data_IF_789937266016
#
_entry.id   IF_789937266016
#
_cell.length_a   1.000
_cell.length_b   1.000
_cell.length_c   1.000
_cell.angle_alpha   90.00
_cell.angle_beta   90.00
_cell.angle_gamma   90.00
#
_symmetry.space_group_name_H-M   'P 1'
#
loop_
_entity.id
_entity.type
_entity.pdbx_description
1 polymer ?
#
# COMPACT_ATOMS: atom_id res chain seq x y z
N UNK A 1 5.46 4.31 24.77
CA UNK A 1 5.40 4.45 23.38
C UNK A 1 5.57 2.26 23.02
N UNK A 2 4.88 2.52 22.99
CA UNK A 2 4.28 0.66 22.67
C UNK A 2 5.41 0.69 20.97
N UNK A 3 6.54 -0.39 20.40
CA UNK A 3 7.08 -0.15 19.22
C UNK A 3 6.05 -0.21 17.95
N UNK A 4 6.23 0.91 17.32
CA UNK A 4 5.62 1.02 15.67
C UNK A 4 6.38 0.50 14.81
N UNK A 5 6.07 -0.54 14.06
CA UNK A 5 7.06 -0.96 13.11
C UNK A 5 5.86 -0.75 11.75
N UNK A 6 6.53 0.07 10.78
CA UNK A 6 6.81 0.55 9.29
C UNK A 6 7.24 -0.60 8.70
N UNK A 7 6.29 -1.60 7.86
CA UNK A 7 7.17 -2.00 6.81
C UNK A 7 7.02 -1.55 5.60
N UNK A 8 8.08 -0.39 5.09
CA UNK A 8 8.27 0.23 3.90
C UNK A 8 9.12 -0.46 3.07
N UNK A 9 8.78 -1.72 2.23
CA UNK A 9 9.75 -2.58 1.26
C UNK A 9 9.39 -1.68 -0.26
N UNK A 10 10.19 -2.07 -0.89
CA UNK A 10 10.54 -1.46 -1.94
C UNK A 10 8.90 -1.65 -3.42
N UNK A 11 8.48 -0.78 -3.41
CA UNK A 11 7.35 -1.10 -4.20
C UNK A 11 8.11 -1.64 -5.66
N UNK A 12 7.62 -3.15 -6.31
CA UNK A 12 7.97 -3.27 -7.39
C UNK A 12 6.26 -3.35 -8.29
N UNK A 13 6.46 -1.96 -9.27
CA UNK A 13 4.93 -1.75 -9.72
C UNK A 13 5.27 -1.30 -11.44
N UNK A 14 6.07 -1.63 -12.15
CA UNK A 14 5.76 -1.36 -13.97
C UNK A 14 4.81 -1.87 -14.14
N UNK A 15 4.22 -1.07 -15.27
CA UNK A 15 3.00 -1.45 -16.16
C UNK A 15 3.06 -2.53 -16.91
N UNK A 16 2.80 -3.35 -16.96
CA UNK A 16 2.68 -4.11 -17.67
C UNK A 16 0.94 -4.72 -18.18
N UNK A 17 0.50 -4.49 -19.82
CA UNK A 17 -0.66 -4.92 -20.02
C UNK A 17 -0.74 -6.82 -20.38
N UNK A 18 -2.08 -6.87 -19.69
CA UNK A 18 -2.17 -8.37 -19.93
C UNK A 18 -1.14 -9.20 -21.37
N UNK A 19 -1.72 -8.74 -22.37
CA UNK A 19 -1.29 -9.40 -23.64
C UNK A 19 0.17 -9.35 -23.68
N UNK A 20 1.07 -8.63 -22.83
CA UNK A 20 2.42 -8.78 -23.09
C UNK A 20 3.00 -8.74 -21.72
N UNK A 21 2.56 -9.33 -20.56
CA UNK A 21 2.93 -9.17 -19.92
C UNK A 21 3.84 -10.93 -19.35
N UNK A 22 4.95 -10.48 -19.13
CA UNK A 22 5.99 -12.04 -18.84
C UNK A 22 5.49 -12.60 -17.30
N UNK A 23 6.31 -13.89 -17.70
CA UNK A 23 6.12 -14.69 -16.20
C UNK A 23 7.43 -13.89 -14.78
N UNK A 24 8.37 -13.21 -15.66
CA UNK A 24 9.31 -12.50 -14.96
C UNK A 24 9.21 -11.12 -14.49
N UNK A 25 7.94 -10.35 -15.20
CA UNK A 25 7.15 -9.28 -14.39
C UNK A 25 6.67 -9.51 -13.69
N UNK A 26 5.50 -10.86 -13.52
CA UNK A 26 4.64 -11.12 -12.45
C UNK A 26 5.33 -11.80 -11.50
N UNK A 27 6.49 -12.51 -11.69
CA UNK A 27 7.68 -12.81 -10.58
C UNK A 27 8.13 -11.87 -9.26
N UNK A 28 8.71 -11.16 -10.07
CA UNK A 28 9.33 -9.23 -9.59
C UNK A 28 8.21 -8.71 -8.66
N UNK A 29 7.22 -8.82 -9.35
CA UNK A 29 6.03 -8.26 -8.53
C UNK A 29 5.35 -8.67 -7.32
N UNK A 30 5.04 -9.89 -7.35
CA UNK A 30 4.93 -10.97 -6.45
C UNK A 30 5.88 -11.40 -4.84
N UNK A 31 7.21 -11.41 -5.85
CA UNK A 31 8.01 -11.74 -5.12
C UNK A 31 8.42 -10.21 -3.81
N UNK A 32 7.88 -9.16 -4.78
CA UNK A 32 8.48 -8.11 -3.84
C UNK A 32 7.45 -8.00 -2.62
N UNK A 33 6.18 -7.65 -3.54
CA UNK A 33 5.46 -6.82 -2.63
C UNK A 33 4.44 -7.95 -2.29
N UNK A 34 4.93 -9.32 -2.13
CA UNK A 34 3.57 -10.31 -1.70
C UNK A 34 4.49 -11.25 -0.75
N UNK A 35 5.66 -12.13 -1.23
CA UNK A 35 6.51 -13.18 -0.58
C UNK A 35 7.57 -12.22 0.48
N UNK A 36 7.85 -11.00 -0.23
CA UNK A 36 8.76 -10.31 0.67
C UNK A 36 8.58 -9.36 1.95
N UNK A 37 7.29 -9.06 1.65
CA UNK A 37 6.43 -8.56 3.02
C UNK A 37 5.94 -9.75 4.08
N UNK A 38 5.68 -10.67 3.07
CA UNK A 38 5.35 -11.59 4.18
C UNK A 38 6.36 -12.39 5.20
N UNK A 39 7.29 -12.31 4.49
CA UNK A 39 8.51 -13.32 5.19
C UNK A 39 9.29 -11.99 5.63
N UNK A 40 8.84 -10.86 5.75
CA UNK A 40 9.59 -9.48 6.37
C UNK A 40 9.28 -9.57 7.78
N UNK A 41 7.43 -9.76 7.85
CA UNK A 41 6.46 -9.78 8.79
C UNK A 41 6.90 -10.74 9.65
N UNK A 42 6.91 -12.03 9.24
CA UNK A 42 7.30 -13.29 10.20
C UNK A 42 8.30 -13.54 10.60
N UNK A 43 9.86 -12.66 10.10
CA UNK A 43 10.94 -12.96 10.34
C UNK A 43 11.07 -11.66 11.94
N UNK A 44 10.39 -10.38 11.60
CA UNK A 44 10.26 -9.58 12.35
C UNK A 44 9.04 -10.01 13.56
N UNK A 45 8.70 -10.99 13.93
CA UNK A 45 7.27 -11.02 14.79
C UNK A 45 7.86 -11.38 16.06
N UNK A 46 9.17 -11.65 16.48
CA UNK A 46 9.51 -12.50 17.52
C UNK A 46 10.04 -10.98 18.26
N UNK A 47 10.19 -10.10 17.27
CA UNK A 47 11.06 -8.55 18.04
C UNK A 47 9.52 -7.87 18.11
N UNK A 48 8.55 -7.95 18.08
CA UNK A 48 6.96 -7.33 18.48
C UNK A 48 6.71 -7.33 19.83
N UNK A 49 6.68 -6.31 20.61
CA UNK A 49 5.89 -6.46 21.82
C UNK A 49 3.93 -7.18 21.72
N UNK A 50 4.07 -7.28 23.01
CA UNK A 50 2.44 -7.35 22.81
C UNK A 50 1.95 -6.31 22.84
N UNK A 51 0.42 -5.50 22.25
CA UNK A 51 0.26 -4.66 22.15
C UNK A 51 0.52 -3.99 21.48
N UNK A 52 1.05 -4.18 20.02
CA UNK A 52 1.90 -3.50 18.94
C UNK A 52 0.77 -2.88 17.81
N UNK A 53 1.87 -2.51 16.95
CA UNK A 53 0.70 -2.17 15.40
C UNK A 53 1.46 -1.85 14.22
N UNK A 54 0.74 -3.17 13.42
CA UNK A 54 1.57 -3.58 11.86
C UNK A 54 0.81 -3.21 11.04
N UNK A 55 1.51 -1.72 10.59
CA UNK A 55 0.82 -1.30 9.31
C UNK A 55 1.00 -1.72 7.96
N UNK A 56 0.65 -2.10 7.15
CA UNK A 56 0.93 -2.68 5.80
C UNK A 56 0.75 -1.65 4.83
N UNK A 57 1.22 -1.40 3.75
CA UNK A 57 1.39 -0.32 2.98
C UNK A 57 0.53 -1.41 1.92
N UNK A 58 -0.16 -0.89 1.05
CA UNK A 58 -1.18 -1.91 0.20
C UNK A 58 -1.48 -0.16 -1.05
N UNK A 59 -2.53 -0.34 -1.45
CA UNK A 59 -2.89 0.79 -2.71
C UNK A 59 -4.55 0.67 -2.69
N UNK A 60 -4.76 1.80 -3.39
CA UNK A 60 -6.35 1.88 -4.14
C UNK A 60 -6.35 0.57 -4.99
N UNK A 61 -5.24 0.52 -5.54
CA UNK A 61 -5.24 -0.11 -6.77
C UNK A 61 -5.84 -1.91 -6.49
N UNK A 62 -6.11 -1.92 -4.93
CA UNK A 62 -6.50 -3.37 -4.70
C UNK A 62 -7.47 -3.42 -4.93
N UNK A 63 -8.22 -2.50 -4.91
CA UNK A 63 -10.27 -2.66 -5.31
C UNK A 63 -10.63 -1.64 -6.65
N UNK A 64 -9.48 -1.21 -7.33
CA UNK A 64 -9.95 -0.34 -8.65
C UNK A 64 -9.09 -1.47 -9.87
N UNK A 65 -10.01 -1.56 -11.05
CA UNK A 65 -9.08 -2.17 -12.31
C UNK A 65 -8.68 -0.98 -12.95
N UNK A 66 -7.56 -0.93 -13.09
CA UNK A 66 -6.46 -0.17 -13.72
C UNK A 66 -5.81 -0.70 -14.44
N UNK A 67 -5.94 -0.76 -16.28
CA UNK A 67 -5.34 -1.09 -17.23
C UNK A 67 -3.72 -1.28 -17.14
N UNK A 68 -3.15 -2.18 -17.25
CA UNK A 68 -1.70 -2.58 -17.07
C UNK A 68 -1.12 -3.07 -15.87
N UNK A 69 -1.87 -2.58 -14.78
CA UNK A 69 -1.69 -2.89 -13.05
C UNK A 69 -2.38 -4.37 -12.89
N UNK A 70 -2.27 -5.05 -13.57
CA UNK A 70 -3.01 -6.16 -13.21
C UNK A 70 -2.29 -7.27 -12.08
N UNK A 71 -1.51 -7.50 -12.75
CA UNK A 71 0.04 -8.01 -11.23
C UNK A 71 0.16 -7.52 -9.98
N UNK A 72 0.12 -6.10 -10.34
CA UNK A 72 0.41 -5.01 -9.18
C UNK A 72 -0.77 -4.86 -8.17
N UNK A 73 -1.90 -4.42 -8.99
CA UNK A 73 -3.11 -4.55 -8.53
C UNK A 73 -3.39 -6.02 -7.26
N UNK A 74 -3.18 -6.64 -7.92
CA UNK A 74 -3.59 -8.52 -7.73
C UNK A 74 -2.53 -8.59 -5.89
N UNK A 75 -1.41 -8.07 -6.20
CA UNK A 75 -0.22 -7.98 -4.98
C UNK A 75 -0.93 -7.12 -4.27
N UNK A 76 -1.25 -6.69 -4.21
CA UNK A 76 -1.67 -5.15 -3.46
C UNK A 76 -2.97 -5.71 -2.63
N UNK A 77 -3.90 -6.06 -3.25
CA UNK A 77 -5.05 -7.02 -3.03
C UNK A 77 -4.66 -8.26 -1.76
N UNK A 78 -3.26 -9.03 -1.81
CA UNK A 78 -3.00 -9.86 -1.04
C UNK A 78 -2.37 -9.43 0.00
N UNK A 79 -2.00 -8.32 -0.24
CA UNK A 79 -1.28 -7.62 1.20
C UNK A 79 -2.63 -6.68 1.94
N UNK A 80 -3.79 -6.49 1.51
CA UNK A 80 -4.72 -5.88 2.03
C UNK A 80 -5.60 -7.28 3.09
N UNK A 81 -5.73 -8.70 1.90
CA UNK A 81 -6.11 -9.53 3.04
C UNK A 81 -4.83 -10.13 3.99
N UNK A 82 -3.98 -9.77 3.81
CA UNK A 82 -2.72 -10.45 4.91
C UNK A 82 -2.98 -9.56 6.06
N UNK A 83 -3.46 -8.04 6.18
CA UNK A 83 -3.85 -7.31 7.29
C UNK A 83 -5.18 -7.89 8.13
N UNK A 84 -6.04 -8.70 7.08
CA UNK A 84 -7.20 -9.42 7.76
C UNK A 84 -7.00 -10.64 8.32
N UNK A 85 -6.11 -11.36 7.97
CA UNK A 85 -5.67 -13.10 8.38
C UNK A 85 -4.98 -12.83 9.24
N UNK A 86 -4.06 -11.75 9.70
CA UNK A 86 -2.97 -11.30 10.44
C UNK A 86 -3.95 -11.31 12.02
N UNK A 87 -4.57 -9.94 11.71
CA UNK A 87 -5.13 -9.79 12.64
C UNK A 87 -6.13 -11.13 13.51
N UNK A 88 -6.24 -11.97 13.27
CA UNK A 88 -6.81 -13.08 13.63
C UNK A 88 -5.67 -13.88 14.02
N UNK A 89 -4.89 -14.34 13.39
CA UNK A 89 -3.60 -15.28 13.66
C UNK A 89 -2.55 -14.19 15.36
N UNK A 90 -3.11 -12.77 15.20
CA UNK A 90 -1.82 -12.13 16.43
C UNK A 90 -2.83 -11.66 17.30
N UNK A 91 -4.00 -12.26 17.44
CA UNK A 91 -5.06 -11.61 18.65
C UNK A 91 -4.63 -11.77 19.92
N UNK A 92 -4.48 -13.23 20.20
CA UNK A 92 -3.52 -13.15 21.78
C UNK A 92 -2.59 -12.10 22.17
N UNK A 93 -1.38 -12.03 20.92
CA UNK A 93 -0.67 -10.94 21.24
C UNK A 93 -1.26 -9.73 21.39
N UNK A 94 -2.54 -9.44 21.25
CA UNK A 94 -3.06 -8.78 21.07
C UNK A 94 -2.32 -6.98 20.27
N UNK A 95 -1.58 -7.71 19.19
CA UNK A 95 -1.32 -7.18 17.86
C UNK A 95 -2.35 -6.59 16.65
N UNK A 96 -2.60 -5.48 16.80
CA UNK A 96 -3.44 -4.83 15.43
C UNK A 96 -2.78 -5.12 14.27
N UNK A 97 -3.42 -4.90 13.13
CA UNK A 97 -3.28 -5.48 11.73
C UNK A 97 -3.92 -4.77 11.19
N UNK A 98 -3.64 -3.58 10.27
CA UNK A 98 -3.91 -2.56 9.52
C UNK A 98 -3.65 -2.23 7.64
N UNK A 99 -3.85 -2.38 7.17
CA UNK A 99 -3.57 -1.84 5.77
C UNK A 99 -4.04 -0.09 5.63
N UNK A 100 -3.06 0.08 4.69
CA UNK A 100 -3.30 1.85 4.41
C UNK A 100 -3.30 1.57 2.77
N UNK A 101 -4.17 2.34 2.32
CA UNK A 101 -4.31 2.47 0.77
C UNK A 101 -3.73 4.06 0.25
N UNK A 102 -2.60 4.02 -0.23
CA UNK A 102 -2.35 5.20 -0.73
C UNK A 102 -3.04 5.90 -2.12
N UNK A 103 -3.74 6.81 -2.49
CA UNK A 103 -4.09 6.98 -4.18
C UNK A 103 -2.56 7.59 -4.65
N UNK A 104 -3.27 8.28 -5.58
CA UNK A 104 -2.23 8.83 -6.34
C UNK A 104 -1.37 10.73 -5.05
N UNK A 105 0.15 9.40 -4.70
CA UNK A 105 0.49 10.87 -3.85
C UNK A 105 2.25 11.27 -4.62
N UNK A 106 2.19 13.08 -4.24
CA UNK A 106 3.18 13.46 -5.02
C UNK A 106 4.52 13.24 -4.77
N UNK A 107 5.34 12.12 -5.23
CA UNK A 107 6.30 11.55 -5.12
C UNK A 107 7.10 11.13 -6.57
N UNK A 108 8.22 11.59 -6.46
CA UNK A 108 9.19 10.79 -7.71
C UNK A 108 9.04 9.59 -8.20
N UNK A 109 7.97 8.69 -7.58
CA UNK A 109 7.75 6.82 -8.19
C UNK A 109 6.97 7.11 -9.61
N UNK A 110 6.51 8.36 -9.54
CA UNK A 110 5.98 7.83 -11.05
C UNK A 110 6.59 8.16 -11.90
N UNK A 111 7.30 9.16 -11.96
CA UNK A 111 8.62 8.98 -13.05
C UNK A 111 9.40 8.31 -13.04
N UNK A 112 10.10 7.59 -12.05
CA UNK A 112 11.18 6.52 -11.93
C UNK A 112 10.61 5.64 -12.03
N UNK A 113 9.00 5.00 -11.99
CA UNK A 113 8.41 3.16 -12.34
C UNK A 113 8.17 3.39 -13.22
N UNK A 114 7.71 4.59 -14.60
CA UNK A 114 7.53 4.52 -15.74
C UNK A 114 7.90 5.45 -17.17
N UNK A 115 9.25 4.87 -16.74
CA UNK A 115 10.28 5.62 -17.75
C UNK A 115 9.84 7.01 -18.76
N UNK A 116 8.78 7.59 -17.80
CA UNK A 116 8.35 8.83 -18.64
C UNK A 116 9.02 10.15 -18.55
N UNK A 117 9.46 10.80 -19.28
CA UNK A 117 10.22 12.32 -19.01
C UNK A 117 9.43 12.71 -17.75
N UNK A 118 10.27 13.67 -17.22
CA UNK A 118 9.53 14.99 -15.89
C UNK A 118 8.08 15.16 -16.85
N UNK A 119 7.72 16.01 -17.87
CA UNK A 119 7.32 16.73 -18.49
C UNK A 119 5.97 15.73 -18.44
N UNK A 120 6.19 14.69 -19.36
CA UNK A 120 5.00 13.91 -19.65
C UNK A 120 5.08 13.02 -18.11
N UNK A 121 5.45 12.95 -16.73
CA UNK A 121 5.17 12.65 -16.06
C UNK A 121 4.15 13.53 -15.21
N UNK A 122 4.52 14.69 -15.28
CA UNK A 122 3.35 16.01 -14.74
C UNK A 122 2.34 15.91 -15.83
N UNK A 123 2.10 16.20 -17.07
CA UNK A 123 0.97 16.00 -17.29
C UNK A 123 -0.06 14.79 -17.03
N UNK A 124 0.43 13.46 -16.97
CA UNK A 124 0.05 12.37 -16.57
C UNK A 124 -0.79 12.47 -15.44
N UNK A 125 0.07 13.06 -14.50
CA UNK A 125 0.04 13.40 -13.10
C UNK A 125 -1.64 14.63 -12.97
N UNK A 126 -1.06 15.52 -13.89
CA UNK A 126 -2.57 16.23 -13.91
C UNK A 126 -3.96 15.85 -14.27
N UNK A 127 -3.70 15.24 -15.67
CA UNK A 127 -4.78 14.00 -15.74
C UNK A 127 -5.50 13.39 -14.63
N UNK A 128 -4.48 12.46 -14.17
CA UNK A 128 -4.99 11.83 -12.87
C UNK A 128 -5.23 12.44 -11.64
N UNK A 129 -5.13 14.42 -12.13
CA UNK A 129 -5.60 14.75 -10.44
C UNK A 129 -7.13 14.98 -10.58
N UNK A 130 -7.24 15.24 -12.21
CA UNK A 130 -8.89 15.58 -12.54
C UNK A 130 -9.93 14.42 -12.30
N UNK A 131 -9.72 13.23 -12.25
CA UNK A 131 -10.02 12.00 -11.40
C UNK A 131 -10.57 11.98 -9.87
N UNK A 132 -9.58 12.82 -9.15
CA UNK A 132 -9.78 12.28 -7.64
C UNK A 132 -10.67 13.68 -7.56
N UNK A 133 -11.62 13.01 -6.46
CA UNK A 133 -12.62 14.05 -5.82
C UNK A 133 -12.43 15.33 -5.39
N UNK A 134 -11.44 15.19 -4.65
CA UNK A 134 -9.98 16.05 -4.13
C UNK A 134 -10.10 17.32 -5.13
N UNK A 135 -9.99 16.90 -6.51
CA UNK A 135 -9.22 17.85 -7.32
C UNK A 135 -7.42 17.90 -7.16
N UNK A 136 -6.69 16.92 -6.21
CA UNK A 136 -5.41 17.16 -5.75
C UNK A 136 -4.83 15.77 -5.82
N UNK A 137 -3.74 15.73 -5.78
CA UNK A 137 -2.65 14.67 -5.72
C UNK A 137 -2.39 15.16 -4.07
N UNK A 138 -2.24 14.13 -3.37
CA UNK A 138 -1.87 13.86 -1.46
C UNK A 138 -0.45 14.06 -1.86
N UNK A 139 -0.12 14.28 -0.52
CA UNK A 139 1.21 15.04 0.21
C UNK A 139 1.70 13.42 0.62
N UNK A 140 2.63 13.36 0.97
CA UNK A 140 3.53 12.55 1.34
C UNK A 140 2.81 12.37 3.63
N UNK A 141 2.97 13.63 3.65
CA UNK A 141 2.83 13.85 5.08
C UNK A 141 1.62 13.69 5.30
N UNK A 142 0.21 13.45 4.41
CA UNK A 142 -0.87 13.18 5.00
C UNK A 142 -1.12 11.37 4.85
N UNK A 143 -0.17 10.84 3.59
CA UNK A 143 -0.07 9.44 4.06
C UNK A 143 0.28 9.15 5.70
N UNK A 144 1.76 9.82 5.79
CA UNK A 144 2.26 9.76 7.36
C UNK A 144 1.59 9.99 8.37
N UNK A 145 0.70 11.30 8.41
CA UNK A 145 -0.65 11.14 9.27
C UNK A 145 -1.71 9.94 9.52
N UNK A 146 -2.13 9.60 8.63
CA UNK A 146 -2.70 8.34 8.53
C UNK A 146 -1.85 7.03 9.25
N UNK A 147 -0.35 6.60 8.74
CA UNK A 147 0.35 6.08 9.51
C UNK A 147 0.19 6.03 10.84
N UNK A 148 0.52 7.31 11.51
CA UNK A 148 0.74 7.53 13.16
C UNK A 148 -0.45 7.76 13.54
N UNK A 149 -1.37 7.99 12.99
CA UNK A 149 -2.75 7.37 13.43
C UNK A 149 -3.00 5.92 14.16
N UNK A 150 -2.74 4.84 12.80
CA UNK A 150 -2.69 3.41 12.96
C UNK A 150 -1.83 2.90 13.55
N UNK A 151 -0.51 4.42 14.26
CA UNK A 151 -0.05 3.34 14.83
C UNK A 151 0.04 3.70 16.47
N UNK A 152 -0.68 4.72 16.81
CA UNK A 152 -0.95 5.75 17.99
C UNK A 152 -2.16 4.22 18.65
N UNK A 153 -2.10 4.66 19.90
CA UNK A 153 -3.12 3.98 20.55
C UNK A 153 -4.91 5.16 20.75
N UNK A 154 -4.77 5.99 19.59
CA UNK A 154 -5.99 6.76 19.43
C UNK A 154 -7.06 5.82 18.05
N UNK A 155 -5.90 4.61 17.63
CA UNK A 155 -6.62 3.61 17.01
C UNK A 155 -6.83 2.27 17.39
N UNK A 156 -6.69 1.93 18.89
CA UNK A 156 -6.87 1.40 19.58
C UNK A 156 -8.18 0.20 19.71
N UNK A 157 -9.17 0.85 18.84
CA UNK A 157 -10.11 -0.09 18.93
C UNK A 157 -10.07 -0.73 17.14
N UNK A 158 -8.93 -0.50 16.39
CA UNK A 158 -9.13 -0.38 14.78
C UNK A 158 -7.94 -1.37 14.40
N UNK A 159 -8.52 -2.88 13.95
CA UNK A 159 -7.89 -3.98 13.11
C UNK A 159 -8.43 -4.48 12.46
N UNK A 160 -8.26 -4.59 10.96
CA UNK A 160 -8.29 -5.58 10.19
C UNK A 160 -8.70 -4.65 9.24
N UNK A 161 -8.57 -3.35 9.24
CA UNK A 161 -9.03 -1.92 8.00
C UNK A 161 -7.86 -2.15 7.20
N UNK A 162 -8.46 -1.72 5.96
CA UNK A 162 -7.62 -1.04 4.47
C UNK A 162 -8.39 0.77 4.73
N UNK A 163 -6.95 1.05 5.53
CA UNK A 163 -7.20 2.75 4.96
C UNK A 163 -7.18 3.11 4.01
N UNK A 164 -7.97 3.94 3.05
CA UNK A 164 -7.69 4.57 1.73
C UNK A 164 -7.70 5.65 2.07
N UNK A 165 -6.64 6.42 1.49
CA UNK A 165 -5.96 8.00 1.90
C UNK A 165 -5.32 8.25 0.47
N UNK A 166 -6.60 8.72 -0.46
CA UNK A 166 -7.13 8.36 -1.69
C UNK A 166 -7.57 10.03 -2.21
N UNK A 167 -8.18 10.71 -1.45
CA UNK A 167 -8.73 11.84 -1.69
C UNK A 167 -9.88 11.33 -2.61
N UNK A 168 -10.62 10.68 -2.25
CA UNK A 168 -12.19 9.78 -2.64
C UNK A 168 -12.00 9.21 -3.76
N UNK A 169 -10.93 8.86 -4.59
CA UNK A 169 -10.56 8.10 -5.59
C UNK A 169 -11.25 6.82 -5.74
N UNK A 170 -10.93 5.90 -5.05
CA UNK A 170 -11.62 4.48 -4.81
C UNK A 170 -12.98 4.61 -4.23
N UNK A 171 -13.69 5.50 -3.44
CA UNK A 171 -15.20 5.64 -3.13
C UNK A 171 -15.75 6.00 -3.85
N UNK A 172 -15.72 6.42 -5.20
CA UNK A 172 -16.88 6.79 -5.87
C UNK A 172 -17.49 6.20 -7.04
#
# INVERSE_FOLDING_TARGET
MTGVQTCALPISGTIAPLAVATEAHFDQTFDVNVKGLFFTVQKALPLFKDGGSIILNSSVSNVMGLPGFTAYAASKAAVRNFARGWTMELKDRKIRVNSMSPGAIDTPALATTTGLTAEQAEQAAAQFSSQIPMGRRGKPEEIAAAVTFLASDESSFITGVDLAVDGGMAQV
#
